data_IF_904183193959
#
_entry.id   IF_904183193959
#
_cell.length_a   1.000
_cell.length_b   1.000
_cell.length_c   1.000
_cell.angle_alpha   90.00
_cell.angle_beta   90.00
_cell.angle_gamma   90.00
#
_symmetry.space_group_name_H-M   'P 1'
#
loop_
_entity.id
_entity.type
_entity.pdbx_description
1 polymer ?
#
# COMPACT_ATOMS: atom_id res chain seq x y z
N UNK A 1 1.08 14.07 -29.08
CA UNK A 1 1.74 12.80 -28.73
C UNK A 1 2.30 12.63 -27.49
N UNK A 2 2.05 12.84 -26.25
CA UNK A 2 2.62 12.24 -24.73
C UNK A 2 3.54 10.82 -25.10
N UNK A 3 4.59 10.58 -25.25
CA UNK A 3 5.70 9.49 -25.34
C UNK A 3 5.45 9.19 -23.78
N UNK A 4 4.32 8.30 -23.63
CA UNK A 4 4.34 7.49 -22.11
C UNK A 4 5.76 7.14 -21.71
N UNK A 5 6.84 7.78 -21.19
CA UNK A 5 8.01 7.61 -20.71
C UNK A 5 7.86 5.99 -19.57
N UNK A 6 7.91 4.96 -20.22
CA UNK A 6 7.83 3.75 -19.81
C UNK A 6 9.12 3.67 -18.88
N UNK A 7 8.83 4.08 -17.56
CA UNK A 7 9.83 4.11 -16.18
C UNK A 7 10.04 2.59 -16.25
N UNK A 8 10.99 2.13 -16.46
CA UNK A 8 11.70 1.03 -16.32
C UNK A 8 11.57 0.61 -15.02
N UNK A 9 11.07 0.27 -13.64
CA UNK A 9 11.61 0.07 -12.38
C UNK A 9 12.73 -0.30 -12.80
N UNK A 10 14.06 -0.50 -12.36
CA UNK A 10 14.90 -1.54 -11.97
C UNK A 10 14.83 -1.94 -10.83
N UNK A 11 15.18 -3.51 -10.94
CA UNK A 11 14.93 -4.29 -10.57
C UNK A 11 16.51 -4.64 -9.52
N UNK A 12 16.57 -4.00 -7.80
CA UNK A 12 18.14 -3.86 -7.82
C UNK A 12 18.26 -5.36 -6.69
N UNK A 13 19.17 -6.20 -6.95
CA UNK A 13 18.89 -7.42 -5.83
C UNK A 13 19.58 -6.67 -4.95
N UNK A 14 19.13 -7.84 -3.64
CA UNK A 14 19.33 -7.65 -2.51
C UNK A 14 20.80 -7.75 -2.06
N UNK A 15 21.55 -7.45 -1.43
CA UNK A 15 22.69 -7.87 -1.12
C UNK A 15 22.77 -9.72 -0.12
N UNK A 16 23.79 -10.30 -0.41
CA UNK A 16 23.95 -11.20 -0.42
C UNK A 16 23.90 -12.44 0.81
N UNK A 17 24.12 -11.24 2.32
CA UNK A 17 24.67 -11.14 3.40
C UNK A 17 23.03 -11.23 4.19
N UNK A 18 22.27 -10.44 3.69
CA UNK A 18 20.85 -9.77 4.02
C UNK A 18 19.93 -11.23 3.24
N UNK A 19 19.99 -11.62 2.08
CA UNK A 19 19.36 -12.56 1.38
C UNK A 19 19.55 -13.56 2.23
N UNK A 20 20.74 -14.23 2.31
CA UNK A 20 21.16 -15.27 3.17
C UNK A 20 20.53 -15.08 4.41
N UNK A 21 20.52 -14.04 5.32
CA UNK A 21 19.89 -14.18 7.04
C UNK A 21 18.46 -14.61 6.67
N UNK A 22 17.52 -13.79 5.27
CA UNK A 22 16.29 -13.60 5.09
C UNK A 22 15.73 -15.09 5.14
N UNK A 23 16.74 -16.16 3.88
CA UNK A 23 16.14 -17.73 3.90
C UNK A 23 16.85 -18.31 5.22
N UNK A 24 17.80 -17.40 6.07
CA UNK A 24 17.71 -18.69 7.70
C UNK A 24 16.52 -18.04 8.22
N UNK A 25 15.96 -17.03 8.41
CA UNK A 25 14.76 -16.86 8.82
C UNK A 25 13.22 -17.16 8.48
N UNK A 26 13.45 -17.21 6.83
CA UNK A 26 12.22 -18.39 6.58
C UNK A 26 12.23 -19.66 6.85
N UNK A 27 13.43 -20.45 7.25
CA UNK A 27 12.76 -21.63 8.31
C UNK A 27 13.12 -21.91 9.32
N UNK A 28 13.05 -20.55 10.32
CA UNK A 28 13.02 -20.35 11.39
C UNK A 28 11.63 -19.98 11.80
N UNK A 29 11.56 -18.72 11.96
CA UNK A 29 10.27 -18.31 12.64
C UNK A 29 9.23 -17.44 11.21
N UNK A 30 9.60 -18.03 10.30
CA UNK A 30 8.51 -17.15 9.51
C UNK A 30 7.87 -18.68 8.55
N UNK A 31 8.26 -20.04 8.91
CA UNK A 31 8.68 -21.75 8.64
C UNK A 31 6.51 -21.67 8.37
N UNK A 32 6.07 -21.48 9.38
CA UNK A 32 4.94 -21.65 9.88
C UNK A 32 3.77 -20.98 9.02
N UNK A 33 4.12 -19.91 9.11
CA UNK A 33 2.89 -18.49 7.76
C UNK A 33 2.90 -18.97 6.87
N UNK A 34 4.91 -19.31 6.59
CA UNK A 34 5.06 -19.67 4.86
C UNK A 34 4.43 -21.28 4.20
N UNK A 35 4.08 -22.37 5.32
CA UNK A 35 3.55 -23.61 5.14
C UNK A 35 1.92 -22.60 4.93
N UNK A 36 1.58 -22.19 6.06
CA UNK A 36 0.32 -22.00 6.10
C UNK A 36 -0.51 -21.92 4.45
N UNK A 37 0.29 -20.17 4.21
CA UNK A 37 0.09 -19.79 2.52
C UNK A 37 0.83 -20.48 1.76
N UNK A 38 1.74 -21.41 1.61
CA UNK A 38 2.54 -21.90 0.71
C UNK A 38 3.09 -21.24 -0.18
N UNK A 39 4.09 -20.35 0.17
CA UNK A 39 5.05 -19.03 -0.16
C UNK A 39 6.41 -19.75 0.44
N UNK A 40 6.85 -19.54 -1.00
CA UNK A 40 8.26 -19.84 -0.57
C UNK A 40 9.37 -18.47 -0.56
N UNK A 41 10.86 -18.77 0.09
CA UNK A 41 11.95 -17.80 0.10
C UNK A 41 11.68 -16.90 -0.91
N UNK A 42 11.60 -17.84 -2.42
CA UNK A 42 12.52 -17.02 -3.58
C UNK A 42 11.36 -16.16 -3.76
N UNK A 43 10.25 -16.10 -3.62
CA UNK A 43 8.95 -15.61 -3.93
C UNK A 43 8.91 -14.08 -2.94
N UNK A 44 9.61 -14.42 -1.78
CA UNK A 44 9.47 -13.22 -0.84
C UNK A 44 11.08 -12.59 -1.30
N UNK A 45 12.08 -13.16 -1.75
CA UNK A 45 13.26 -12.24 -2.01
C UNK A 45 12.96 -11.31 -3.31
N UNK A 46 12.24 -12.19 -4.14
CA UNK A 46 11.65 -11.88 -5.40
C UNK A 46 10.94 -10.50 -5.02
N UNK A 47 10.22 -10.51 -4.24
CA UNK A 47 9.09 -9.21 -3.62
C UNK A 47 9.64 -8.76 -3.16
N UNK A 48 10.78 -8.58 -2.37
CA UNK A 48 11.09 -7.40 -1.91
C UNK A 48 12.14 -6.79 -2.54
N UNK A 49 13.02 -7.20 -3.56
CA UNK A 49 13.40 -6.60 -4.45
C UNK A 49 13.22 -6.19 -5.66
N UNK A 50 11.42 -6.25 -5.87
CA UNK A 50 10.81 -5.45 -6.92
C UNK A 50 10.16 -4.41 -5.65
N UNK A 51 9.81 -4.53 -4.79
CA UNK A 51 9.71 -2.98 -3.84
C UNK A 51 10.55 -2.37 -3.48
N UNK A 52 11.68 -2.43 -3.87
CA UNK A 52 12.94 -1.72 -3.55
C UNK A 52 13.68 -1.74 -2.37
N UNK A 53 13.51 -3.09 -1.86
CA UNK A 53 14.65 -3.05 -0.35
C UNK A 53 15.78 -2.95 -0.22
N UNK A 54 16.45 -2.67 -1.68
CA UNK A 54 17.85 -2.47 -1.73
C UNK A 54 18.12 -1.39 -1.79
N UNK A 55 17.28 -0.24 -1.88
CA UNK A 55 17.43 1.02 -1.33
C UNK A 55 17.23 1.47 -0.45
N UNK A 56 16.43 1.10 0.68
CA UNK A 56 16.31 1.31 1.97
C UNK A 56 16.91 1.84 2.65
N UNK A 57 16.76 2.82 3.95
CA UNK A 57 17.11 3.30 5.18
C UNK A 57 17.27 1.55 6.13
N UNK A 58 18.17 1.27 6.48
CA UNK A 58 18.52 0.00 7.18
C UNK A 58 17.54 -1.01 6.65
N UNK A 59 18.02 -1.90 5.19
CA UNK A 59 16.97 -3.06 4.79
C UNK A 59 16.79 -4.11 6.14
N UNK A 60 18.05 -4.39 7.05
CA UNK A 60 18.00 -5.55 8.37
C UNK A 60 16.49 -5.25 8.87
N UNK A 61 16.12 -4.22 8.84
CA UNK A 61 14.22 -4.36 9.63
C UNK A 61 13.65 -5.14 9.24
N UNK A 62 13.68 -5.46 7.59
CA UNK A 62 12.79 -6.50 7.06
C UNK A 62 12.54 -8.23 7.66
N UNK A 63 13.68 -7.76 8.88
CA UNK A 63 13.62 -9.34 9.60
C UNK A 63 12.62 -9.68 10.85
N UNK A 64 11.98 -8.48 11.02
CA UNK A 64 11.61 -8.42 12.23
C UNK A 64 9.88 -8.27 11.58
N UNK A 65 9.70 -8.19 10.12
CA UNK A 65 8.23 -8.01 9.42
C UNK A 65 8.30 -9.31 8.90
N UNK A 66 8.93 -10.12 8.63
CA UNK A 66 8.86 -11.16 7.49
C UNK A 66 7.58 -12.00 7.40
N UNK A 67 6.88 -12.41 8.60
CA UNK A 67 5.20 -12.76 8.40
C UNK A 67 4.46 -11.97 7.58
N UNK A 68 4.94 -10.57 8.11
CA UNK A 68 3.86 -9.79 7.38
C UNK A 68 3.96 -9.97 6.02
N UNK A 69 5.22 -9.65 5.45
CA UNK A 69 6.18 -10.15 3.90
C UNK A 69 4.70 -11.42 3.34
N UNK A 70 5.39 -12.61 3.85
CA UNK A 70 4.55 -13.89 3.51
C UNK A 70 3.12 -13.26 3.14
N UNK A 71 2.39 -12.99 4.52
CA UNK A 71 1.17 -12.47 3.96
C UNK A 71 0.82 -11.84 2.97
N UNK A 72 1.08 -10.80 2.59
CA UNK A 72 1.08 -9.79 1.57
C UNK A 72 1.78 -10.74 -0.09
N UNK A 73 2.95 -11.19 0.17
CA UNK A 73 2.96 -12.26 -1.03
C UNK A 73 1.57 -12.95 -0.76
N UNK A 74 1.43 -13.60 -0.13
CA UNK A 74 0.34 -14.15 -0.74
C UNK A 74 -1.32 -13.92 -0.98
N UNK A 75 -1.57 -12.88 -0.93
CA UNK A 75 -1.86 -11.73 -1.37
C UNK A 75 -2.19 -11.37 -2.90
N UNK A 76 -0.64 -11.07 -3.28
CA UNK A 76 -0.31 -10.76 -4.14
C UNK A 76 -0.29 -11.68 -5.62
N UNK A 77 -0.21 -13.30 -5.17
CA UNK A 77 -0.65 -14.07 -5.75
C UNK A 77 -2.19 -14.58 -6.25
N UNK A 78 -2.98 -13.96 -5.48
CA UNK A 78 -4.41 -14.13 -5.74
C UNK A 78 -4.80 -15.10 -4.00
N UNK A 79 -4.56 -15.36 -3.31
CA UNK A 79 -4.64 -16.14 -2.20
C UNK A 79 -5.99 -15.82 -1.78
N UNK A 80 -7.39 -15.90 -1.85
CA UNK A 80 -8.30 -15.64 -1.32
C UNK A 80 -8.44 -15.71 0.86
N UNK A 81 -7.43 -16.52 0.61
CA UNK A 81 -7.43 -16.69 2.17
C UNK A 81 -6.17 -15.65 3.05
N UNK A 82 -5.37 -15.74 2.55
CA UNK A 82 -4.85 -14.16 2.41
C UNK A 82 -5.03 -12.97 2.36
N UNK A 83 -6.15 -12.84 1.60
CA UNK A 83 -7.41 -11.62 2.04
C UNK A 83 -7.91 -11.79 2.64
N UNK A 84 -8.86 -12.97 2.99
CA UNK A 84 -9.43 -12.56 4.35
C UNK A 84 -8.81 -12.55 5.71
N UNK A 85 -8.27 -13.27 5.97
CA UNK A 85 -6.84 -12.85 7.10
C UNK A 85 -6.36 -11.71 7.48
N UNK A 86 -5.92 -10.47 5.94
CA UNK A 86 -5.65 -9.82 5.99
C UNK A 86 -6.52 -8.72 6.30
N UNK A 87 -7.62 -9.07 6.08
CA UNK A 87 -9.23 -8.05 6.24
C UNK A 87 -9.42 -8.42 7.92
N UNK A 88 -9.79 -9.36 8.27
CA UNK A 88 -10.00 -9.85 9.61
C UNK A 88 -8.78 -9.18 10.94
N UNK A 89 -7.79 -9.34 10.68
CA UNK A 89 -6.95 -9.24 11.56
C UNK A 89 -6.42 -7.82 11.34
N UNK A 90 -6.64 -6.53 10.93
CA UNK A 90 -6.54 -5.37 10.60
C UNK A 90 -8.16 -4.55 9.68
N UNK A 91 -8.80 -4.81 9.84
CA UNK A 91 -10.27 -3.95 8.99
C UNK A 91 -10.90 -3.70 10.30
N UNK A 92 -11.04 -3.59 11.17
CA UNK A 92 -11.90 -3.42 12.39
C UNK A 92 -11.08 -2.07 13.05
N UNK A 93 -9.79 -2.37 13.27
CA UNK A 93 -8.80 -1.04 13.94
C UNK A 93 -9.16 0.29 12.80
N UNK A 94 -8.69 -0.33 11.75
CA UNK A 94 -8.61 0.66 10.22
C UNK A 94 -9.53 1.56 10.34
N UNK A 95 -10.72 1.00 10.14
CA UNK A 95 -12.19 1.14 10.12
C UNK A 95 -12.49 1.80 11.08
N UNK A 96 -12.31 1.49 12.68
CA UNK A 96 -12.49 2.29 13.65
C UNK A 96 -11.59 3.22 13.85
N UNK A 97 -10.22 3.31 13.68
CA UNK A 97 -9.29 4.94 13.05
C UNK A 97 -9.41 5.45 12.44
N UNK A 98 -10.47 5.03 11.45
CA UNK A 98 -10.81 6.23 10.41
C UNK A 98 -12.04 6.74 10.62
N UNK A 99 -12.86 6.47 11.23
CA UNK A 99 -14.28 6.69 12.17
C UNK A 99 -13.81 8.10 12.82
N UNK A 100 -13.08 7.86 14.27
CA UNK A 100 -12.57 8.77 15.17
C UNK A 100 -11.63 9.98 14.63
N UNK A 101 -11.18 9.68 12.94
CA UNK A 101 -10.39 10.85 12.30
C UNK A 101 -11.28 11.67 11.85
N UNK A 102 -12.29 10.87 11.15
CA UNK A 102 -12.99 11.57 9.92
C UNK A 102 -14.30 11.38 9.79
N UNK A 103 -14.91 10.70 10.47
CA UNK A 103 -16.07 10.66 11.25
C UNK A 103 -17.09 9.87 9.83
N UNK A 104 -18.16 9.47 9.59
CA UNK A 104 -18.82 8.49 8.28
C UNK A 104 -17.98 8.57 7.10
N UNK A 105 -17.24 9.74 6.81
CA UNK A 105 -16.55 9.89 4.92
C UNK A 105 -15.55 8.59 5.77
N UNK A 106 -14.90 8.92 7.15
CA UNK A 106 -13.41 7.82 7.54
C UNK A 106 -13.88 6.17 7.62
N UNK A 107 -15.80 5.87 7.70
CA UNK A 107 -15.42 4.68 7.61
C UNK A 107 -16.10 3.93 6.44
N UNK A 108 -16.93 4.80 5.28
CA UNK A 108 -16.60 4.66 4.30
C UNK A 108 -15.42 4.93 3.39
N UNK A 109 -14.75 5.29 3.51
CA UNK A 109 -13.25 5.29 3.05
C UNK A 109 -12.36 3.88 3.13
N UNK A 110 -12.56 3.67 4.34
CA UNK A 110 -12.20 2.04 5.25
C UNK A 110 -12.52 0.82 4.45
N UNK A 111 -13.76 1.17 4.16
CA UNK A 111 -14.49 -0.43 3.62
C UNK A 111 -14.16 0.01 2.25
N UNK A 112 -13.99 1.27 1.24
CA UNK A 112 -13.46 1.63 -0.25
C UNK A 112 -12.24 0.93 -0.22
N UNK A 113 -11.10 1.24 0.93
CA UNK A 113 -9.74 1.42 1.11
C UNK A 113 -9.55 -0.57 0.24
N UNK A 114 -10.14 -1.09 1.02
CA UNK A 114 -9.75 -2.85 0.89
C UNK A 114 -10.12 -3.37 -0.57
N UNK A 115 -11.48 -2.93 -1.21
CA UNK A 115 -11.61 -3.02 -2.31
C UNK A 115 -10.37 -2.29 -3.36
N UNK A 116 -10.10 -0.99 -3.21
CA UNK A 116 -9.04 -0.66 -4.02
C UNK A 116 -8.06 -0.73 -3.65
N UNK A 117 -7.32 -1.36 -3.12
CA UNK A 117 -6.25 -2.02 -2.40
C UNK A 117 -6.08 -3.90 -3.15
N UNK A 118 -7.35 -4.61 -2.94
CA UNK A 118 -7.36 -6.05 -3.99
C UNK A 118 -7.49 -5.31 -5.53
N UNK A 119 -7.98 -4.42 -6.09
CA UNK A 119 -7.91 -3.82 -7.54
C UNK A 119 -6.64 -3.67 -7.84
N UNK A 120 -5.95 -2.73 -6.77
CA UNK A 120 -4.44 -2.29 -7.22
C UNK A 120 -3.15 -3.58 -7.27
N UNK A 121 -4.01 -4.31 -6.30
CA UNK A 121 -2.81 -5.87 -6.11
C UNK A 121 -2.99 -6.25 -6.91
N UNK A 122 -4.06 -6.99 -7.21
CA UNK A 122 -4.62 -8.16 -8.32
C UNK A 122 -4.85 -7.63 -10.37
N UNK A 123 -5.30 -6.47 -10.22
CA UNK A 123 -5.27 -5.72 -11.49
C UNK A 123 -4.73 -5.19 -11.94
N UNK A 124 -4.92 -4.56 -13.36
CA UNK A 124 -3.45 -3.63 -14.20
C UNK A 124 -2.81 -2.91 -13.76
N UNK A 125 -1.89 -3.10 -13.94
CA UNK A 125 -0.71 -1.92 -13.67
C UNK A 125 -1.05 -0.52 -13.94
N UNK A 126 -1.12 0.70 -13.26
CA UNK A 126 -1.74 2.03 -13.60
C UNK A 126 -2.83 2.52 -13.20
N UNK A 127 -3.65 1.61 -12.75
CA UNK A 127 -4.86 1.97 -11.98
C UNK A 127 -5.08 3.24 -11.23
N UNK A 128 -5.73 4.14 -11.20
CA UNK A 128 -5.93 5.14 -10.58
C UNK A 128 -7.60 5.23 -9.93
N UNK A 129 -7.53 5.64 -8.88
CA UNK A 129 -8.81 6.15 -7.71
C UNK A 129 -9.01 7.14 -9.04
N UNK A 130 -10.69 7.71 -8.44
CA UNK A 130 -11.16 8.57 -9.15
C UNK A 130 -10.72 10.17 -8.82
N UNK A 131 -9.62 10.31 -7.91
CA UNK A 131 -8.85 11.40 -7.37
C UNK A 131 -7.53 11.76 -7.93
N UNK A 132 -7.24 10.50 -9.42
CA UNK A 132 -6.37 10.39 -9.76
C UNK A 132 -4.91 10.03 -9.03
N UNK A 133 -4.91 9.61 -8.15
CA UNK A 133 -3.92 9.18 -7.51
C UNK A 133 -4.02 7.46 -7.82
N UNK A 134 -2.84 6.89 -7.80
CA UNK A 134 -2.48 5.53 -7.54
C UNK A 134 -3.39 5.00 -6.68
N UNK A 135 -3.87 3.47 -7.25
CA UNK A 135 -4.17 2.49 -6.46
C UNK A 135 -3.16 1.85 -5.24
N UNK A 136 -3.51 1.98 -4.37
CA UNK A 136 -2.37 1.11 -3.67
C UNK A 136 -2.29 -0.08 -3.69
N UNK A 137 -1.06 -0.61 -3.70
CA UNK A 137 -0.81 -1.82 -4.13
C UNK A 137 0.19 -2.74 -3.30
N UNK A 138 0.30 -4.12 -3.00
CA UNK A 138 0.91 -4.63 -1.71
C UNK A 138 2.74 -4.70 -2.23
N UNK A 139 2.62 -4.95 -3.19
CA UNK A 139 3.74 -5.21 -4.21
C UNK A 139 4.79 -4.11 -3.56
N UNK A 140 4.02 -2.67 -3.04
CA UNK A 140 5.13 -1.75 -2.66
C UNK A 140 5.48 -1.88 -1.15
N UNK A 141 5.01 -2.92 -0.45
CA UNK A 141 5.31 -3.16 0.57
C UNK A 141 6.43 -3.80 0.86
N UNK A 142 8.01 -3.16 1.34
CA UNK A 142 8.67 -3.29 1.69
C UNK A 142 8.82 -3.99 2.71
N UNK A 143 8.10 -4.17 3.69
CA UNK A 143 8.47 -4.64 5.35
C UNK A 143 9.36 -4.23 6.40
N UNK A 144 9.56 -2.89 5.73
CA UNK A 144 10.42 -2.20 6.70
C UNK A 144 9.99 -1.33 8.25
N UNK A 145 8.61 -1.53 8.45
CA UNK A 145 7.79 -1.19 8.99
C UNK A 145 6.48 -2.36 9.27
N UNK A 146 5.33 -2.87 10.37
CA UNK A 146 4.50 -3.64 10.66
C UNK A 146 3.37 -3.14 9.36
N UNK A 147 2.86 -4.44 9.00
CA UNK A 147 1.81 -3.95 8.02
C UNK A 147 0.76 -2.97 8.02
N UNK A 148 0.24 -3.33 9.68
CA UNK A 148 -0.85 -2.26 10.06
C UNK A 148 -0.56 -0.85 9.56
N UNK A 149 0.63 -0.57 9.85
CA UNK A 149 0.51 0.93 9.78
C UNK A 149 1.17 1.14 8.63
N UNK A 150 1.88 0.69 7.70
CA UNK A 150 1.52 0.44 6.10
C UNK A 150 0.23 1.36 5.46
N UNK A 151 -0.51 -0.27 6.04
CA UNK A 151 -1.75 0.30 5.37
C UNK A 151 -2.28 1.51 5.87
N UNK A 152 -2.51 1.94 7.42
CA UNK A 152 -2.81 2.92 8.34
C UNK A 152 -2.30 4.30 6.67
N UNK A 153 -0.94 4.14 7.10
CA UNK A 153 -0.59 5.31 6.40
C UNK A 153 -1.14 5.52 4.43
N UNK A 154 -1.33 4.06 4.17
CA UNK A 154 -2.07 4.32 2.82
C UNK A 154 -3.54 4.64 2.98
N UNK A 155 -4.63 4.56 3.85
CA UNK A 155 -5.74 4.67 4.14
C UNK A 155 -5.43 6.30 4.26
N UNK A 156 -4.84 6.89 5.50
CA UNK A 156 -4.91 8.32 5.74
C UNK A 156 -4.24 9.12 4.90
N UNK A 157 -3.20 8.87 4.42
CA UNK A 157 -2.56 9.31 3.36
C UNK A 157 -3.87 9.96 2.00
N UNK A 158 -4.65 8.69 1.50
CA UNK A 158 -5.78 9.13 0.63
C UNK A 158 -6.59 9.65 1.51
N UNK A 159 -6.92 9.57 2.66
CA UNK A 159 -8.06 10.59 3.31
C UNK A 159 -7.63 12.22 3.26
N UNK A 160 -6.40 12.61 3.56
CA UNK A 160 -5.93 13.53 3.77
C UNK A 160 -5.83 14.21 2.58
N UNK A 161 -5.46 13.64 1.68
CA UNK A 161 -5.62 13.80 -0.02
C UNK A 161 -6.87 14.28 -0.53
N UNK A 162 -7.93 13.42 -0.22
CA UNK A 162 -9.26 13.90 -0.59
C UNK A 162 -9.80 15.00 0.33
N UNK A 163 -9.68 15.11 1.70
CA UNK A 163 -10.03 16.58 2.09
C UNK A 163 -9.34 17.43 1.64
N UNK A 164 -7.85 18.13 1.47
CA UNK A 164 -7.78 18.56 1.16
C UNK A 164 -8.19 19.42 -0.07
N UNK A 165 -8.33 18.06 -1.18
CA UNK A 165 -8.90 18.48 -2.24
C UNK A 165 -10.43 19.46 -2.36
N UNK A 166 -11.50 18.63 -1.77
CA UNK A 166 -12.01 19.05 -1.21
C UNK A 166 -12.41 20.67 -0.84
N UNK A 167 -11.18 20.92 0.01
CA UNK A 167 -10.81 21.96 0.93
C UNK A 167 -10.23 23.54 -0.11
N UNK A 168 -9.65 22.67 -1.32
CA UNK A 168 -8.97 23.54 -2.10
C UNK A 168 -10.48 24.13 -3.55
N UNK A 169 -11.01 23.31 -3.55
CA UNK A 169 -12.39 23.26 -4.43
C UNK A 169 -13.26 24.28 -3.77
N UNK A 170 -13.63 24.04 -2.52
CA UNK A 170 -14.04 24.96 -1.71
C UNK A 170 -13.63 26.66 -1.96
N UNK A 171 -12.21 26.85 -1.56
CA UNK A 171 -11.25 28.24 -1.89
C UNK A 171 -11.77 28.54 -3.28
N UNK A 172 -11.32 27.90 -3.84
CA UNK A 172 -11.80 28.30 -5.74
C UNK A 172 -13.40 28.85 -6.05
N UNK A 173 -14.14 28.15 -5.43
CA UNK A 173 -15.70 28.55 -5.37
C UNK A 173 -15.71 30.25 -4.64
N UNK A 174 -14.79 30.29 -3.31
CA UNK A 174 -15.15 31.32 -2.91
C UNK A 174 -14.48 32.51 -3.55
N UNK A 175 -13.18 32.29 -4.68
CA UNK A 175 -12.43 33.64 -4.85
C UNK A 175 -13.47 34.44 -6.07
N UNK A 176 -14.36 34.78 -6.22
CA UNK A 176 -15.07 35.81 -7.16
C UNK A 176 -16.10 36.58 -6.58
N UNK A 177 -16.12 37.89 -5.75
CA UNK A 177 -16.90 38.70 -5.07
C UNK A 177 -16.15 39.79 -6.00
N UNK A 178 -15.65 39.77 -7.37
CA UNK A 178 -15.30 41.06 -7.81
C UNK A 178 -15.11 41.05 -9.43
N UNK A 179 -15.72 40.66 -10.02
CA UNK A 179 -16.51 40.86 -11.52
C UNK A 179 -17.77 41.38 -11.34
N UNK A 180 -18.27 42.17 -10.72
CA UNK A 180 -18.97 43.44 -11.30
C UNK A 180 -19.07 45.19 -10.84
N UNK A 181 -17.50 44.84 -12.41
CA UNK A 181 -17.35 46.35 -12.59
C UNK A 181 -16.87 46.33 -14.05
N UNK A 182 -17.82 45.80 -15.10
CA UNK A 182 -17.52 46.79 -16.57
C UNK A 182 -19.11 45.72 -17.18
N UNK A 183 -20.09 46.72 -16.79
CA UNK A 183 -20.81 46.74 -18.10
C UNK A 183 -21.64 48.05 -18.47
N UNK A 184 -20.79 48.65 -19.45
CA UNK A 184 -20.73 49.67 -19.90
C UNK A 184 -22.66 49.97 -20.26
#
# INVERSE_FOLDING_TARGET
>A
MNQTQKVVVRVVPLHVDLENQIRRCCFGSTAKSMREFGVTPNEIILHLENAGLAVASRPERVLENLDSIVHAVACIRGDSRGWIELVNQHGWCLERAAMETFSVDGALSAHRFWSELRLGTNGERGGCRNDGWPLPRLQWFAGLRPLRHWLADRLFGGLEAISESKMRARLDTRSNPHTLADVM
#
